data_IF_865883940087
#
_entry.id   IF_865883940087
#
_cell.length_a   1.000
_cell.length_b   1.000
_cell.length_c   1.000
_cell.angle_alpha   90.00
_cell.angle_beta   90.00
_cell.angle_gamma   90.00
#
_symmetry.space_group_name_H-M   'P 1'
#
loop_
_entity.id
_entity.type
_entity.pdbx_description
1 polymer ?
#
# COMPACT_ATOMS: atom_id res chain seq x y z
N UNK A 1 3.18 18.50 -11.39
CA UNK A 1 2.38 17.39 -11.73
C UNK A 1 1.70 17.77 -10.18
N UNK A 2 0.12 17.48 -10.21
CA UNK A 2 -0.56 17.69 -9.01
C UNK A 2 -0.98 16.76 -8.49
N UNK A 3 -1.36 16.74 -7.46
CA UNK A 3 -1.54 15.32 -6.72
C UNK A 3 -2.32 14.24 -7.07
N UNK A 4 -3.61 14.54 -8.14
CA UNK A 4 -4.27 13.52 -8.57
C UNK A 4 -3.62 13.17 -9.85
N UNK A 5 -2.67 13.63 -10.37
CA UNK A 5 -1.56 13.05 -11.47
C UNK A 5 -1.02 12.31 -10.82
N UNK A 6 -0.32 12.24 -9.44
CA UNK A 6 1.05 11.32 -8.71
C UNK A 6 0.17 10.10 -8.16
N UNK A 7 -1.36 10.47 -8.14
CA UNK A 7 -1.98 9.10 -7.40
C UNK A 7 -2.46 8.23 -8.72
N UNK A 8 -2.52 9.23 -9.58
CA UNK A 8 -2.70 7.80 -11.22
C UNK A 8 -1.83 7.26 -11.37
N UNK A 9 -0.56 8.23 -12.01
CA UNK A 9 0.79 7.36 -11.86
C UNK A 9 0.82 6.49 -11.08
N UNK A 10 1.08 6.52 -9.62
CA UNK A 10 1.61 5.42 -8.97
C UNK A 10 0.15 3.90 -8.77
N UNK A 11 -0.78 4.36 -9.18
CA UNK A 11 -2.02 3.36 -9.40
C UNK A 11 -2.23 2.82 -10.60
N UNK A 12 -1.74 2.90 -12.04
CA UNK A 12 -0.98 2.44 -13.02
C UNK A 12 0.16 1.22 -12.74
N UNK A 13 1.16 2.17 -12.16
CA UNK A 13 2.22 1.80 -11.83
C UNK A 13 2.07 -0.18 -10.90
N UNK A 14 1.03 0.71 -9.64
CA UNK A 14 0.81 -0.58 -9.02
C UNK A 14 -0.01 -1.97 -9.43
N UNK A 15 -0.58 -1.69 -10.48
CA UNK A 15 -2.00 -2.55 -11.12
C UNK A 15 -0.69 -2.99 -12.05
N UNK A 16 0.15 -2.35 -12.81
CA UNK A 16 1.06 -3.27 -13.83
C UNK A 16 2.24 -4.21 -12.84
N UNK A 17 2.43 -3.82 -12.21
CA UNK A 17 3.03 -4.76 -10.88
C UNK A 17 2.42 -5.87 -10.43
N UNK A 18 0.97 -5.64 -9.77
CA UNK A 18 0.29 -7.01 -9.56
C UNK A 18 -0.07 -7.99 -10.57
N UNK A 19 -0.53 -7.40 -12.02
CA UNK A 19 -0.78 -8.02 -13.25
C UNK A 19 0.30 -9.08 -13.91
N UNK A 20 1.78 -8.29 -13.73
CA UNK A 20 2.70 -8.64 -14.35
C UNK A 20 3.63 -9.53 -13.51
N UNK A 21 3.09 -9.73 -12.12
CA UNK A 21 4.08 -10.39 -10.90
C UNK A 21 5.58 -9.87 -10.78
N UNK A 22 5.82 -8.78 -11.09
CA UNK A 22 6.96 -8.20 -11.23
C UNK A 22 7.68 -8.08 -9.53
N UNK A 23 6.71 -8.10 -8.67
CA UNK A 23 7.35 -7.83 -7.58
C UNK A 23 6.85 -8.86 -6.63
N UNK A 24 7.51 -8.25 -5.54
CA UNK A 24 6.55 -9.14 -4.35
C UNK A 24 5.89 -8.50 -3.44
N UNK A 25 4.95 -9.20 -2.38
CA UNK A 25 3.68 -8.71 -2.10
C UNK A 25 4.15 -7.70 -0.61
N UNK A 26 4.88 -7.24 -0.33
CA UNK A 26 5.62 -6.35 0.63
C UNK A 26 6.01 -5.33 -0.33
N UNK A 27 6.62 -5.57 -1.26
CA UNK A 27 6.63 -4.23 -2.22
C UNK A 27 5.18 -3.51 -2.47
N UNK A 28 4.12 -4.01 -2.99
CA UNK A 28 3.05 -4.03 -3.55
C UNK A 28 2.38 -3.34 -2.27
N UNK A 29 2.63 -3.93 -1.20
CA UNK A 29 1.80 -3.18 0.29
C UNK A 29 2.29 -1.78 0.40
N UNK A 30 3.68 -1.96 0.50
CA UNK A 30 4.52 -0.41 0.34
C UNK A 30 4.39 1.01 -0.50
N UNK A 31 3.72 -0.05 -1.90
CA UNK A 31 3.43 1.05 -3.07
C UNK A 31 1.66 1.93 -3.02
N UNK A 32 1.09 0.93 -2.26
CA UNK A 32 -0.64 0.95 -1.80
C UNK A 32 -0.59 1.73 -0.98
N UNK A 33 0.89 1.38 0.35
CA UNK A 33 0.40 2.42 1.62
C UNK A 33 1.10 3.65 0.93
N UNK A 34 2.04 4.45 0.32
CA UNK A 34 2.12 5.31 -0.68
C UNK A 34 0.86 6.25 -1.18
N UNK A 35 0.25 5.68 -1.99
CA UNK A 35 -1.09 5.76 -3.09
C UNK A 35 -2.73 5.86 -1.99
N UNK A 36 -2.40 5.47 -0.65
CA UNK A 36 -3.02 6.01 1.19
C UNK A 36 -3.08 7.08 0.81
N UNK A 37 -1.84 7.50 1.19
CA UNK A 37 -1.52 9.28 1.50
C UNK A 37 -1.48 9.94 0.58
N UNK A 38 -1.56 10.13 -0.49
CA UNK A 38 -1.84 10.75 -1.63
C UNK A 38 -2.90 11.09 -1.66
N UNK A 39 -3.85 9.90 -0.75
CA UNK A 39 -5.77 9.99 -1.43
C UNK A 39 -6.14 10.33 -0.13
N UNK A 40 -5.39 10.71 1.02
CA UNK A 40 -5.96 10.58 2.02
C UNK A 40 -6.71 9.41 3.11
N UNK A 41 -6.53 8.36 2.31
CA UNK A 41 -7.49 6.98 3.03
C UNK A 41 -6.82 6.58 3.89
N UNK A 42 -7.25 7.30 4.86
CA UNK A 42 -7.10 6.89 6.40
C UNK A 42 -7.54 5.14 6.94
N UNK A 43 -8.23 4.29 6.24
CA UNK A 43 -8.69 3.04 6.81
C UNK A 43 -7.84 2.11 5.90
N UNK A 44 -7.26 2.49 4.52
CA UNK A 44 -6.23 2.13 3.84
C UNK A 44 -5.01 2.12 4.48
N UNK A 45 -4.60 3.56 4.49
CA UNK A 45 -3.25 3.59 5.86
C UNK A 45 -3.48 2.91 6.91
N UNK A 46 -4.48 2.26 8.09
CA UNK A 46 -4.27 1.49 8.81
C UNK A 46 -4.02 0.08 8.54
N UNK A 47 -4.73 -0.48 7.33
CA UNK A 47 -4.63 -1.99 7.04
C UNK A 47 -3.26 -2.32 6.67
N UNK A 48 -2.48 -1.25 5.91
CA UNK A 48 -1.61 -1.49 4.98
C UNK A 48 -0.42 -1.62 5.59
N UNK A 49 -0.77 -0.68 6.92
CA UNK A 49 0.06 -0.51 7.91
C UNK A 49 0.69 -1.90 8.45
N UNK A 50 -0.23 -2.79 8.77
CA UNK A 50 0.04 -3.88 9.18
C UNK A 50 0.80 -5.06 7.88
N UNK A 51 0.72 -4.73 6.99
CA UNK A 51 1.39 -5.53 6.09
C UNK A 51 2.59 -5.12 5.96
N UNK A 52 2.69 -3.70 5.60
CA UNK A 52 4.34 -3.32 5.90
C UNK A 52 5.19 -3.37 6.89
N UNK A 53 4.38 -3.03 8.55
CA UNK A 53 5.47 -2.93 9.42
C UNK A 53 5.27 -4.63 10.53
N UNK A 54 4.48 -5.24 10.12
CA UNK A 54 4.19 -6.37 10.45
C UNK A 54 2.54 -6.24 11.61
N UNK A 55 2.19 -7.62 12.25
CA UNK A 55 1.48 -7.81 13.23
C UNK A 55 1.61 -6.90 14.56
N UNK A 56 1.62 -6.37 15.67
CA UNK A 56 1.99 -6.25 16.86
C UNK A 56 2.06 -7.81 17.42
N UNK A 57 3.18 -8.16 17.73
CA UNK A 57 3.61 -9.57 18.68
C UNK A 57 2.59 -9.44 20.02
N UNK A 58 1.59 -9.72 20.07
CA UNK A 58 1.04 -8.96 21.12
C UNK A 58 -0.47 -9.19 21.27
N UNK A 59 -1.44 -9.95 19.86
CA UNK A 59 -2.59 -10.90 20.14
C UNK A 59 -2.37 -12.30 20.53
N UNK A 60 -1.10 -12.71 21.66
CA UNK A 60 -1.78 -13.67 22.31
C UNK A 60 -3.03 -13.70 22.81
N UNK A 61 -4.08 -14.09 22.25
CA UNK A 61 -5.41 -14.83 22.86
C UNK A 61 -5.01 -16.52 23.61
N UNK A 62 -4.00 -16.65 24.50
CA UNK A 62 -3.99 -17.10 25.22
C UNK A 62 -2.77 -16.67 26.94
#
# INVERSE_FOLDING_TARGET
>A
MNRRDQALTLADELLADIELGKTDALQIARKASRLARILDDFDAMEWLGYEVAGYPAGSSLD
#
